data_IF_653614017993
#
_entry.id   IF_653614017993
#
_cell.length_a   1.000
_cell.length_b   1.000
_cell.length_c   1.000
_cell.angle_alpha   90.00
_cell.angle_beta   90.00
_cell.angle_gamma   90.00
#
_symmetry.space_group_name_H-M   'P 1'
#
loop_
_entity.id
_entity.type
_entity.pdbx_description
1 polymer ?
#
# COMPACT_ATOMS: atom_id res chain seq x y z
N UNK A 1 19.30 39.10 15.36
CA UNK A 1 19.27 37.65 14.97
C UNK A 1 17.85 37.01 15.13
N UNK A 2 17.07 37.03 16.27
CA UNK A 2 15.74 36.88 16.18
C UNK A 2 14.81 36.94 15.83
N UNK A 3 14.70 37.87 14.79
CA UNK A 3 13.71 38.33 13.86
C UNK A 3 13.92 37.27 12.58
N UNK A 4 14.99 37.09 12.13
CA UNK A 4 15.38 36.52 10.99
C UNK A 4 14.96 34.51 10.99
N UNK A 5 15.02 34.47 12.45
CA UNK A 5 14.53 33.11 12.61
C UNK A 5 13.04 32.52 12.86
N UNK A 6 12.25 34.27 13.56
CA UNK A 6 11.23 34.37 13.88
C UNK A 6 10.29 34.10 12.41
N UNK A 7 11.09 34.90 11.37
CA UNK A 7 10.11 35.11 10.01
C UNK A 7 10.82 33.42 9.18
N UNK A 8 11.65 33.11 9.23
CA UNK A 8 11.88 31.37 8.69
C UNK A 8 11.13 30.15 8.95
N UNK A 9 10.60 30.71 10.79
CA UNK A 9 10.04 29.60 11.17
C UNK A 9 8.24 29.84 10.74
N UNK A 10 7.87 31.35 10.55
CA UNK A 10 6.70 31.13 9.95
C UNK A 10 6.22 30.85 8.63
N UNK A 11 7.47 31.28 7.52
CA UNK A 11 7.34 30.72 6.33
C UNK A 11 7.46 29.01 6.29
N UNK A 12 7.73 28.64 6.89
CA UNK A 12 7.90 27.21 7.23
C UNK A 12 6.60 26.36 7.36
N UNK A 13 6.08 27.41 8.49
CA UNK A 13 4.80 27.06 9.25
C UNK A 13 3.36 26.47 7.63
N UNK A 14 3.87 27.79 7.05
CA UNK A 14 2.96 28.53 6.03
C UNK A 14 3.03 27.49 5.18
N UNK A 15 4.31 27.34 4.71
CA UNK A 15 4.68 26.43 3.55
C UNK A 15 3.78 25.09 4.14
N UNK A 16 4.14 24.02 5.18
CA UNK A 16 3.89 23.19 5.12
C UNK A 16 2.15 22.88 5.69
N UNK A 17 1.18 24.44 5.90
CA UNK A 17 0.22 24.24 6.31
C UNK A 17 -0.80 23.63 5.28
N UNK A 18 -0.81 23.43 4.68
CA UNK A 18 -1.78 22.84 3.53
C UNK A 18 -1.65 21.25 3.62
N UNK A 19 -0.10 20.44 3.90
CA UNK A 19 -0.47 19.17 4.37
C UNK A 19 -0.47 18.88 5.60
N UNK A 20 -0.74 19.99 6.53
CA UNK A 20 -0.96 19.40 7.97
C UNK A 20 -2.64 18.38 8.01
N UNK A 21 -3.37 18.43 7.31
CA UNK A 21 -4.77 17.34 7.37
C UNK A 21 -4.20 16.06 6.66
N UNK A 22 -3.31 15.93 6.11
CA UNK A 22 -2.76 14.27 5.90
C UNK A 22 -1.90 13.56 7.10
N UNK A 23 -1.78 14.32 7.91
CA UNK A 23 -0.94 14.19 8.97
C UNK A 23 -2.63 13.46 10.27
N UNK A 24 -3.39 13.88 10.17
CA UNK A 24 -4.69 13.84 10.45
C UNK A 24 -5.46 12.42 10.35
N UNK A 25 -4.82 11.84 8.79
CA UNK A 25 -5.64 10.85 7.93
C UNK A 25 -4.95 9.55 9.29
N UNK A 26 -6.51 9.14 9.18
CA UNK A 26 -5.65 7.58 10.20
C UNK A 26 -6.07 6.22 9.27
N UNK A 27 -5.39 5.18 9.54
CA UNK A 27 -5.83 3.71 8.67
C UNK A 27 -7.41 3.55 9.35
N UNK A 28 -8.11 3.35 8.32
CA UNK A 28 -9.14 3.04 8.67
C UNK A 28 -9.74 1.42 8.67
N UNK A 29 -9.67 1.84 10.06
CA UNK A 29 -10.31 -0.14 10.55
C UNK A 29 -11.53 -0.58 10.20
N UNK A 30 -12.55 0.31 9.67
CA UNK A 30 -13.57 -0.52 9.33
C UNK A 30 -13.68 -0.76 8.04
N UNK A 31 -12.66 -0.50 7.25
CA UNK A 31 -12.36 -0.74 5.88
C UNK A 31 -11.19 -1.65 5.49
N UNK A 32 -10.43 -1.91 6.41
CA UNK A 32 -9.61 -2.42 6.46
C UNK A 32 -8.60 -3.29 7.58
N UNK A 33 -7.81 -4.68 7.69
CA UNK A 33 -7.34 -5.04 8.75
C UNK A 33 -5.53 -5.54 8.28
N UNK A 34 -4.72 -4.50 9.20
CA UNK A 34 -3.57 -4.72 8.75
C UNK A 34 -3.05 -6.10 9.12
N UNK A 35 -1.79 -6.45 8.56
CA UNK A 35 -0.86 -7.88 9.16
C UNK A 35 -0.85 -8.13 10.28
N UNK A 36 -1.53 -8.64 10.54
CA UNK A 36 -0.87 -9.25 12.30
C UNK A 36 0.33 -9.99 12.77
N UNK A 37 0.37 -10.60 12.34
CA UNK A 37 1.47 -12.07 12.50
C UNK A 37 2.53 -11.91 11.85
N UNK A 38 3.76 -11.59 12.57
CA UNK A 38 4.80 -12.07 12.28
C UNK A 38 5.51 -13.17 11.27
N UNK A 39 5.66 -13.33 10.35
CA UNK A 39 5.98 -14.14 9.06
C UNK A 39 7.23 -15.09 9.80
N UNK A 40 6.98 -16.64 9.75
CA UNK A 40 8.10 -17.45 10.12
C UNK A 40 9.26 -16.86 9.12
N UNK A 41 10.66 -17.85 10.00
CA UNK A 41 11.69 -17.08 9.58
C UNK A 41 12.23 -17.59 8.25
N UNK A 42 11.33 -18.51 7.26
CA UNK A 42 11.49 -18.81 6.53
C UNK A 42 10.90 -18.25 5.41
N UNK A 43 11.90 -17.55 4.35
CA UNK A 43 11.51 -16.43 3.68
C UNK A 43 11.05 -16.52 2.42
N UNK A 44 10.19 -17.78 1.93
CA UNK A 44 9.46 -18.25 0.82
C UNK A 44 10.76 -17.92 -0.32
N UNK A 45 9.56 -17.80 -1.74
CA UNK A 45 10.22 -17.70 -2.98
C UNK A 45 10.69 -16.26 -3.11
N UNK A 46 11.89 -16.17 -3.16
CA UNK A 46 12.52 -14.69 -3.84
C UNK A 46 12.65 -14.26 -5.12
N UNK A 47 12.20 -14.94 -5.66
CA UNK A 47 11.45 -14.94 -7.20
C UNK A 47 10.23 -13.56 -7.27
N UNK A 48 9.31 -14.68 -6.95
CA UNK A 48 8.37 -14.17 -6.47
C UNK A 48 8.36 -12.98 -5.91
N UNK A 49 9.15 -12.49 -4.73
CA UNK A 49 9.35 -11.44 -3.78
C UNK A 49 9.53 -10.22 -4.96
N UNK A 50 10.60 -10.78 -5.81
CA UNK A 50 11.35 -9.64 -6.87
C UNK A 50 10.01 -9.22 -7.63
N UNK A 51 9.61 -10.21 -8.59
CA UNK A 51 8.18 -10.05 -9.03
C UNK A 51 7.20 -8.82 -8.64
N UNK A 52 6.48 -9.54 -7.12
CA UNK A 52 5.76 -8.18 -6.61
C UNK A 52 6.79 -7.22 -6.41
N UNK A 53 7.60 -6.75 -5.71
CA UNK A 53 8.48 -5.26 -5.93
C UNK A 53 8.14 -4.66 -6.56
N UNK A 54 8.90 -5.41 -7.61
CA UNK A 54 8.39 -4.44 -9.51
C UNK A 54 6.80 -4.50 -9.85
N UNK A 55 6.18 -4.91 -9.20
CA UNK A 55 4.67 -4.53 -9.91
C UNK A 55 3.84 -3.62 -8.90
N UNK A 56 4.37 -3.90 -7.78
CA UNK A 56 4.27 -2.63 -6.36
C UNK A 56 4.39 -1.69 -6.85
N UNK A 57 5.93 -1.26 -7.65
CA UNK A 57 6.42 -0.25 -7.97
C UNK A 57 6.01 0.58 -9.06
N UNK A 58 5.98 -0.32 -9.97
CA UNK A 58 5.59 -0.35 -11.43
C UNK A 58 3.96 1.13 -11.34
N UNK A 59 4.28 1.86 -11.70
CA UNK A 59 3.32 2.64 -12.05
C UNK A 59 2.62 3.66 -10.24
N UNK A 60 3.66 3.62 -9.45
CA UNK A 60 3.20 3.63 -8.67
C UNK A 60 3.39 5.51 -7.99
N UNK A 61 3.90 6.26 -8.90
CA UNK A 61 4.45 7.43 -8.45
C UNK A 61 5.49 7.40 -7.54
N UNK A 62 6.08 8.73 -7.84
CA UNK A 62 6.97 9.04 -6.55
C UNK A 62 6.97 10.03 -5.65
N UNK A 63 5.43 10.38 -5.76
CA UNK A 63 5.04 10.92 -4.43
C UNK A 63 5.54 12.36 -4.25
N UNK A 64 6.56 12.64 -5.08
CA UNK A 64 6.69 14.43 -4.94
C UNK A 64 6.14 15.07 -5.82
N UNK A 65 5.84 16.56 -5.22
CA UNK A 65 5.28 17.54 -5.74
C UNK A 65 6.10 18.91 -5.69
N UNK A 66 5.51 19.78 -6.85
CA UNK A 66 6.20 20.92 -6.97
C UNK A 66 5.91 21.81 -6.14
N UNK A 67 4.25 22.16 -5.52
CA UNK A 67 4.03 23.06 -4.47
C UNK A 67 3.30 22.01 -4.02
N UNK A 68 3.31 22.40 -2.02
CA UNK A 68 3.15 22.03 -1.12
C UNK A 68 1.73 21.84 -1.18
N UNK A 69 0.36 22.49 -1.66
CA UNK A 69 -0.76 22.14 -2.24
C UNK A 69 -1.49 21.23 -3.01
N UNK A 70 0.04 20.97 -4.04
CA UNK A 70 -0.36 19.96 -4.78
C UNK A 70 -0.66 18.09 -4.58
N UNK A 71 -1.14 17.76 -5.57
CA UNK A 71 -1.25 16.19 -5.02
C UNK A 71 -0.64 15.19 -6.24
N UNK A 72 0.24 14.66 -5.43
CA UNK A 72 1.13 13.37 -6.12
C UNK A 72 0.32 13.11 -7.64
N UNK A 73 0.98 12.73 -8.62
CA UNK A 73 0.34 12.24 -9.94
C UNK A 73 0.56 10.69 -9.68
N UNK A 74 -0.01 10.18 -9.47
CA UNK A 74 0.09 8.01 -9.88
C UNK A 74 -0.58 7.52 -11.01
N UNK A 75 0.44 7.70 -11.75
CA UNK A 75 -0.47 6.95 -13.39
C UNK A 75 -1.24 6.18 -12.92
N UNK A 76 -0.62 5.03 -12.02
CA UNK A 76 -1.88 3.85 -12.02
C UNK A 76 -1.96 3.64 -10.03
N UNK A 77 -3.09 4.36 -9.99
CA UNK A 77 -3.55 4.73 -8.64
C UNK A 77 -4.27 3.18 -8.22
N UNK A 78 -5.15 2.50 -9.07
CA UNK A 78 -5.17 0.80 -8.69
C UNK A 78 -4.74 0.02 -9.29
N UNK A 79 -4.20 -0.85 -9.27
CA UNK A 79 -3.53 -2.49 -9.82
C UNK A 79 -3.93 -3.68 -9.33
N UNK A 80 -4.03 -4.69 -9.80
CA UNK A 80 -4.59 -5.68 -9.25
C UNK A 80 -3.60 -6.66 -9.83
N UNK A 81 -3.28 -7.90 -8.86
CA UNK A 81 -2.66 -9.24 -9.46
C UNK A 81 -2.91 -10.19 -9.07
N UNK A 82 -3.18 -11.15 -9.58
CA UNK A 82 -3.00 -12.68 -8.96
C UNK A 82 -1.89 -13.34 -8.88
N UNK A 83 -1.55 -14.29 -7.70
CA UNK A 83 -0.94 -15.37 -7.50
C UNK A 83 -1.43 -16.99 -7.06
N UNK A 84 -0.83 -17.86 -7.10
CA UNK A 84 -0.97 -18.94 -6.68
C UNK A 84 -1.14 -18.68 -5.12
N UNK A 85 -2.22 -19.67 -4.83
CA UNK A 85 -3.55 -20.00 -3.17
C UNK A 85 -1.38 -20.45 -2.42
N UNK A 86 -0.68 -21.11 -3.10
CA UNK A 86 0.43 -21.96 -2.10
C UNK A 86 1.52 -20.56 -1.94
N UNK A 87 1.56 -19.48 -2.56
CA UNK A 87 2.43 -18.82 -2.34
C UNK A 87 1.82 -17.92 -0.87
N UNK A 88 0.60 -18.04 -0.49
CA UNK A 88 0.72 -17.67 1.03
C UNK A 88 1.76 -17.43 1.85
N UNK A 89 2.73 -17.74 2.11
CA UNK A 89 3.78 -17.34 3.34
C UNK A 89 4.52 -16.41 2.41
N UNK A 90 5.02 -16.61 0.79
CA UNK A 90 6.00 -15.66 0.40
C UNK A 90 5.09 -14.31 0.90
N UNK A 91 4.06 -14.25 0.15
CA UNK A 91 2.92 -12.74 -0.34
C UNK A 91 3.36 -12.51 2.06
N UNK A 92 2.83 -12.93 2.69
CA UNK A 92 3.20 -12.81 3.84
C UNK A 92 4.44 -12.53 4.27
N UNK A 93 5.33 -12.59 4.16
CA UNK A 93 6.73 -12.04 4.37
C UNK A 93 7.11 -11.17 3.47
N UNK A 94 6.77 -10.99 2.19
CA UNK A 94 7.01 -9.77 1.07
C UNK A 94 6.07 -8.86 1.87
N UNK A 95 4.55 -8.52 2.23
CA UNK A 95 3.58 -7.72 3.10
C UNK A 95 4.53 -7.32 4.28
N UNK A 96 4.89 -7.84 5.45
CA UNK A 96 5.62 -8.07 6.46
C UNK A 96 6.74 -6.82 6.19
N UNK A 97 7.57 -7.31 4.78
CA UNK A 97 8.76 -6.23 4.84
C UNK A 97 8.74 -5.13 4.25
N UNK A 98 7.18 -5.16 3.02
CA UNK A 98 6.51 -3.75 2.68
C UNK A 98 6.83 -3.37 3.74
N UNK A 99 5.53 -3.20 4.67
CA UNK A 99 5.09 -2.49 5.69
C UNK A 99 6.29 -2.17 6.70
N UNK A 100 7.31 -2.58 6.41
CA UNK A 100 8.88 -1.82 7.25
C UNK A 100 8.52 -2.67 8.16
N UNK A 101 7.73 -3.45 9.10
CA UNK A 101 7.71 -3.97 10.33
C UNK A 101 9.15 -4.72 10.60
N UNK A 102 9.51 -5.41 9.71
CA UNK A 102 11.06 -5.62 10.18
C UNK A 102 11.74 -4.70 11.01
N UNK A 103 11.94 -3.53 10.79
CA UNK A 103 12.88 -2.32 10.74
C UNK A 103 12.02 -1.87 12.57
N UNK A 104 11.07 -2.46 12.94
CA UNK A 104 10.35 -1.83 14.52
C UNK A 104 11.36 -3.21 15.03
N UNK A 105 11.55 -4.07 14.81
CA UNK A 105 12.11 -5.42 15.05
C UNK A 105 13.06 -5.39 15.49
N UNK A 106 13.85 -5.06 14.55
CA UNK A 106 15.59 -4.55 14.57
C UNK A 106 16.12 -3.15 15.06
N UNK A 107 15.41 -2.91 15.27
CA UNK A 107 15.51 -1.09 16.00
C UNK A 107 16.10 -0.83 17.51
N UNK A 108 16.63 -0.52 18.15
CA UNK A 108 16.42 -0.04 19.26
C UNK A 108 14.58 0.42 19.75
N UNK A 109 14.52 0.84 20.89
CA UNK A 109 13.25 1.30 21.43
C UNK A 109 13.11 2.61 21.05
N UNK A 110 14.29 3.32 21.20
CA UNK A 110 14.56 4.78 20.73
C UNK A 110 14.68 5.06 18.92
N UNK A 111 15.31 3.81 18.85
CA UNK A 111 15.35 4.15 16.82
C UNK A 111 13.84 3.52 16.49
N UNK A 112 13.24 2.64 16.69
CA UNK A 112 12.08 2.75 16.37
C UNK A 112 10.95 3.77 16.96
N UNK A 113 11.23 4.40 18.08
CA UNK A 113 10.45 6.15 17.86
C UNK A 113 10.22 7.08 17.06
N UNK A 114 11.92 7.47 17.09
CA UNK A 114 12.46 8.04 15.98
C UNK A 114 12.22 7.66 14.36
N UNK A 115 12.37 5.89 13.89
CA UNK A 115 11.42 5.37 12.54
C UNK A 115 9.72 6.10 12.81
N UNK A 116 9.25 6.06 13.57
CA UNK A 116 7.42 6.26 13.39
C UNK A 116 7.28 7.56 13.64
N UNK A 117 8.13 8.60 14.28
CA UNK A 117 8.05 10.13 13.89
C UNK A 117 8.46 10.41 12.34
N UNK A 118 9.64 9.70 11.93
CA UNK A 118 9.86 10.23 10.69
C UNK A 118 8.91 9.48 9.34
N UNK A 119 8.46 8.17 9.62
CA UNK A 119 7.59 8.31 8.89
C UNK A 119 5.59 8.98 9.15
N UNK A 120 5.78 9.53 10.19
CA UNK A 120 4.17 9.92 10.67
C UNK A 120 4.91 11.76 9.64
N UNK A 121 6.07 12.66 9.63
CA UNK A 121 6.16 13.50 9.52
C UNK A 121 6.25 13.27 7.79
N UNK A 122 6.98 12.11 7.22
CA UNK A 122 7.28 12.46 5.63
C UNK A 122 6.03 13.13 5.27
N UNK A 123 4.69 12.86 4.88
CA UNK A 123 3.97 14.00 4.24
C UNK A 123 3.93 15.76 4.24
N UNK A 124 4.58 15.59 5.27
CA UNK A 124 5.09 17.35 5.12
C UNK A 124 6.54 17.58 4.46
N UNK A 125 7.07 16.53 3.81
CA UNK A 125 8.64 16.96 2.85
C UNK A 125 7.53 16.55 1.37
N UNK A 126 7.25 17.65 0.56
CA UNK A 126 6.39 17.20 -0.32
C UNK A 126 7.16 17.38 -1.72
N UNK A 127 8.27 17.61 -1.43
CA UNK A 127 9.14 18.13 -2.78
C UNK A 127 10.63 17.01 -2.74
N UNK A 128 10.26 16.03 -1.77
CA UNK A 128 11.21 14.74 -1.66
C UNK A 128 10.17 13.51 -2.48
N UNK A 129 11.25 13.29 -3.72
CA UNK A 129 10.55 11.31 -4.12
C UNK A 129 10.59 10.67 -3.08
N UNK A 130 9.64 9.57 -3.21
CA UNK A 130 9.62 8.11 -2.28
C UNK A 130 11.07 7.69 -2.56
N UNK A 131 10.95 6.77 -1.21
CA UNK A 131 12.55 5.80 -1.35
C UNK A 131 11.58 4.51 -1.48
N UNK A 132 12.89 4.06 -2.27
CA UNK A 132 12.45 2.26 -2.49
C UNK A 132 12.26 1.82 -0.98
N UNK A 133 12.85 1.59 0.01
CA UNK A 133 12.86 1.68 1.41
C UNK A 133 11.38 2.16 1.93
N UNK A 134 11.23 3.05 1.43
CA UNK A 134 9.82 3.60 2.54
C UNK A 134 8.21 2.91 2.40
N UNK A 135 7.77 2.71 3.41
CA UNK A 135 7.07 1.57 4.28
C UNK A 135 5.25 1.64 3.30
N UNK A 136 5.31 0.86 2.36
CA UNK A 136 3.71 0.66 2.63
C UNK A 136 2.92 0.39 3.70
N UNK A 137 1.22 0.86 4.08
CA UNK A 137 0.42 0.24 4.21
C UNK A 137 0.68 -1.16 3.74
N UNK A 138 -0.58 -2.35 4.81
CA UNK A 138 -0.77 -3.41 4.48
C UNK A 138 -2.43 -3.50 5.24
N UNK A 139 -2.56 -4.57 4.06
CA UNK A 139 -4.18 -5.11 4.59
C UNK A 139 -4.08 -6.87 4.03
N UNK A 140 -4.74 -7.32 5.30
CA UNK A 140 -4.90 -8.96 5.14
C UNK A 140 -6.73 -8.67 5.17
N UNK A 141 -7.28 -9.87 3.75
CA UNK A 141 -8.80 -9.61 4.26
C UNK A 141 -9.03 -10.87 3.72
N UNK A 142 -9.27 -11.51 4.54
CA UNK A 142 -10.13 -12.95 4.43
C UNK A 142 -11.55 -12.88 3.82
N UNK A 143 -12.36 -12.56 4.55
CA UNK A 143 -13.40 -12.11 4.35
C UNK A 143 -13.70 -10.42 4.09
N UNK A 144 -15.03 -10.49 3.02
CA UNK A 144 -15.80 -8.48 3.43
C UNK A 144 -17.16 -8.64 3.43
N UNK A 145 -17.50 -8.59 4.19
CA UNK A 145 -19.22 -8.32 4.20
C UNK A 145 -19.55 -6.95 3.50
N UNK A 146 -20.80 -6.61 3.09
CA UNK A 146 -21.31 -5.86 2.23
C UNK A 146 -21.04 -4.11 3.55
N UNK A 147 -20.49 -4.29 4.70
CA UNK A 147 -20.58 -2.96 5.21
C UNK A 147 -18.97 -2.74 4.93
N UNK A 148 -17.86 -3.70 5.35
CA UNK A 148 -16.84 -3.27 4.62
C UNK A 148 -16.44 -3.58 3.38
N UNK A 149 -16.98 -3.76 2.25
CA UNK A 149 -17.19 -3.44 1.14
C UNK A 149 -17.52 -1.99 0.68
N UNK A 150 -18.72 -1.64 1.58
CA UNK A 150 -19.06 0.16 1.51
C UNK A 150 -17.99 0.72 1.91
N UNK A 151 -17.36 0.43 2.72
CA UNK A 151 -16.27 1.07 3.68
C UNK A 151 -15.10 1.41 2.96
N UNK A 152 -14.41 0.26 1.81
CA UNK A 152 -13.92 0.22 1.01
C UNK A 152 -14.10 0.95 -0.30
N UNK A 153 -15.17 1.19 -0.61
CA UNK A 153 -15.76 1.90 -1.71
C UNK A 153 -15.34 3.90 -1.01
N UNK A 154 -15.26 4.16 0.07
CA UNK A 154 -15.38 5.60 0.53
C UNK A 154 -13.82 5.60 1.31
N UNK A 155 -13.12 4.55 1.18
CA UNK A 155 -11.70 4.60 1.92
C UNK A 155 -10.63 5.45 1.08
N UNK A 156 -9.94 6.41 1.70
CA UNK A 156 -9.14 7.20 1.14
C UNK A 156 -7.54 6.61 1.63
N UNK A 157 -6.88 6.26 1.08
CA UNK A 157 -5.62 5.90 1.78
C UNK A 157 -4.65 7.30 1.54
N UNK A 158 -4.01 6.69 2.87
CA UNK A 158 -3.10 7.57 3.76
C UNK A 158 -1.85 7.50 3.25
N UNK A 159 -1.53 6.54 2.28
CA UNK A 159 0.09 6.23 2.20
C UNK A 159 -0.40 4.82 1.01
N UNK A 160 0.85 4.86 0.34
CA UNK A 160 0.86 3.47 -0.62
C UNK A 160 0.40 2.01 -0.17
N UNK A 161 -0.58 1.72 -0.47
CA UNK A 161 -1.10 0.24 0.21
C UNK A 161 -1.03 -1.12 -0.83
N UNK A 162 -0.76 -1.87 -0.21
CA UNK A 162 -1.35 -3.14 -0.83
C UNK A 162 -2.09 -4.40 -0.05
N UNK A 163 -3.03 -4.63 -0.62
CA UNK A 163 -4.54 -5.32 0.11
C UNK A 163 -4.03 -6.86 -0.66
N UNK A 164 -4.36 -7.55 0.22
CA UNK A 164 -4.47 -9.18 -0.02
C UNK A 164 -5.52 -9.73 0.26
N UNK A 165 -5.91 -9.82 -0.98
CA UNK A 165 -7.52 -10.85 -1.06
C UNK A 165 -6.48 -12.44 -0.84
N UNK A 166 -7.33 -13.05 0.45
CA UNK A 166 -6.58 -14.48 0.53
C UNK A 166 -8.00 -15.29 0.40
N UNK A 167 -7.91 -16.47 -0.72
CA UNK A 167 -9.38 -17.02 -1.06
C UNK A 167 -10.11 -16.92 -1.02
N UNK A 168 -10.56 -15.50 -2.10
CA UNK A 168 -11.62 -14.77 -1.97
C UNK A 168 -12.94 -15.72 -2.44
N UNK A 169 -14.02 -15.77 -1.51
CA UNK A 169 -15.31 -16.45 -1.88
C UNK A 169 -15.52 -16.59 -3.76
N UNK A 170 -15.91 -17.16 -4.49
CA UNK A 170 -16.85 -16.57 -5.55
C UNK A 170 -16.83 -15.30 -5.76
N UNK A 171 -16.89 -14.05 -6.75
CA UNK A 171 -17.39 -12.99 -6.97
C UNK A 171 -16.52 -12.48 -5.72
N UNK A 172 -16.30 -12.23 -4.87
CA UNK A 172 -16.19 -11.57 -3.76
C UNK A 172 -14.73 -10.59 -4.31
N UNK A 173 -13.52 -11.01 -4.97
CA UNK A 173 -12.61 -10.60 -5.83
C UNK A 173 -12.82 -9.05 -6.39
N UNK A 174 -13.94 -9.50 -7.56
CA UNK A 174 -14.56 -8.48 -8.49
C UNK A 174 -14.91 -7.51 -7.58
N UNK A 175 -16.08 -7.67 -6.57
CA UNK A 175 -16.44 -6.61 -5.67
C UNK A 175 -15.44 -5.51 -4.98
N UNK A 176 -14.58 -6.10 -4.37
CA UNK A 176 -13.46 -5.39 -3.67
C UNK A 176 -12.85 -4.54 -4.73
N UNK A 177 -12.21 -5.27 -6.00
CA UNK A 177 -11.87 -4.37 -6.83
C UNK A 177 -12.74 -3.18 -7.07
N UNK A 178 -14.13 -3.55 -7.68
CA UNK A 178 -15.10 -2.21 -7.86
C UNK A 178 -15.13 -1.48 -6.96
N UNK A 179 -15.01 -1.79 -5.66
CA UNK A 179 -15.17 -0.64 -3.99
C UNK A 179 -13.53 -0.25 -4.84
N UNK A 180 -13.11 -1.03 -4.76
CA UNK A 180 -11.24 -0.09 -4.98
C UNK A 180 -11.21 0.95 -5.99
N UNK A 181 -11.89 0.42 -7.02
CA UNK A 181 -12.15 1.78 -7.88
C UNK A 181 -13.01 2.57 -7.82
N UNK A 182 -13.88 2.84 -6.93
CA UNK A 182 -14.35 4.30 -6.47
C UNK A 182 -13.25 4.77 -5.94
N UNK A 183 -13.10 4.00 -4.52
CA UNK A 183 -11.67 4.72 -3.89
C UNK A 183 -10.56 5.22 -4.55
N UNK A 184 -10.57 4.82 -5.70
CA UNK A 184 -9.21 5.02 -6.35
C UNK A 184 -9.27 6.41 -7.30
N UNK A 185 -10.70 7.04 -7.63
CA UNK A 185 -11.03 8.30 -8.43
C UNK A 185 -10.31 9.47 -7.50
N UNK A 186 -10.31 9.00 -6.67
CA UNK A 186 -9.77 10.57 -5.30
C UNK A 186 -8.42 10.42 -4.44
N UNK A 187 -8.09 8.86 -4.75
CA UNK A 187 -6.74 8.58 -4.00
C UNK A 187 -5.94 9.56 -4.40
N UNK A 188 -4.68 10.01 -4.01
CA UNK A 188 -3.46 10.86 -4.05
C UNK A 188 -1.94 9.56 -4.11
N UNK A 189 -2.91 8.15 -3.47
CA UNK A 189 -1.71 6.90 -3.10
C UNK A 189 -2.14 5.61 -3.88
N UNK A 190 -0.80 5.03 -4.65
CA UNK A 190 -1.22 3.99 -5.12
C UNK A 190 -1.73 2.89 -4.35
N UNK A 191 -3.03 2.09 -4.85
CA UNK A 191 -3.51 0.64 -4.17
C UNK A 191 -2.73 -0.26 -5.13
N UNK A 192 -2.98 -1.40 -4.65
CA UNK A 192 -2.50 -2.69 -5.07
C UNK A 192 -3.17 -3.69 -4.68
N UNK A 193 -4.07 -4.26 -5.23
CA UNK A 193 -4.90 -5.50 -5.16
C UNK A 193 -4.10 -6.79 -4.94
N UNK A 194 -3.97 -7.62 -4.32
CA UNK A 194 -3.62 -8.86 -4.53
C UNK A 194 -4.14 -9.85 -4.64
N UNK A 195 -4.25 -10.72 -5.57
CA UNK A 195 -5.26 -11.70 -4.39
C UNK A 195 -4.56 -13.34 -4.77
N UNK A 196 -4.92 -14.12 -3.71
CA UNK A 196 -4.51 -15.33 -3.74
C UNK A 196 -5.27 -16.41 -4.10
N UNK A 197 -5.13 -17.06 -4.82
CA UNK A 197 -5.68 -18.53 -5.17
C UNK A 197 -6.31 -17.73 -6.64
N UNK A 198 -7.36 -19.21 -6.99
CA UNK A 198 -7.63 -19.57 -8.27
C UNK A 198 -9.05 -17.81 -8.51
N UNK A 199 -9.08 -17.43 -9.68
CA UNK A 199 -10.24 -15.97 -9.81
C UNK A 199 -10.78 -17.20 -11.32
N UNK A 200 -11.93 -17.37 -11.02
CA UNK A 200 -12.96 -18.12 -12.54
C UNK A 200 -12.64 -16.86 -13.74
N UNK A 201 -12.71 -17.46 -14.88
CA UNK A 201 -12.85 -16.70 -16.25
C UNK A 201 -14.13 -16.11 -15.62
N UNK A 202 -15.23 -16.23 -15.36
CA UNK A 202 -16.26 -15.36 -15.47
C UNK A 202 -16.25 -14.20 -14.23
N UNK A 203 -15.34 -14.20 -13.07
CA UNK A 203 -14.85 -13.64 -12.46
C UNK A 203 -14.02 -12.49 -13.01
N UNK A 204 -13.16 -13.01 -13.75
CA UNK A 204 -12.13 -12.46 -14.47
C UNK A 204 -12.60 -11.64 -15.95
N UNK A 205 -13.93 -11.60 -16.02
CA UNK A 205 -14.46 -10.58 -17.06
C UNK A 205 -15.50 -9.41 -16.34
N UNK A 206 -15.53 -9.69 -14.83
CA UNK A 206 -16.15 -8.83 -14.56
C UNK A 206 -15.17 -7.47 -13.79
N UNK A 207 -14.07 -8.17 -13.86
CA UNK A 207 -13.07 -7.06 -14.15
C UNK A 207 -12.67 -5.88 -14.98
N UNK A 208 -12.38 -4.52 -14.36
CA UNK A 208 -12.48 -3.25 -16.00
C UNK A 208 -11.30 -3.39 -16.07
N UNK A 209 -10.34 -4.04 -15.57
CA UNK A 209 -9.07 -3.98 -16.01
C UNK A 209 -8.31 -5.56 -15.88
N UNK A 210 -8.08 -6.86 -16.60
CA UNK A 210 -8.16 -7.93 -15.69
C UNK A 210 -6.79 -8.29 -14.87
N UNK A 211 -6.93 -8.69 -13.83
CA UNK A 211 -5.41 -8.87 -12.90
C UNK A 211 -4.08 -9.52 -13.56
N UNK A 212 -3.00 -8.93 -12.96
CA UNK A 212 -1.72 -9.36 -13.91
C UNK A 212 -1.40 -10.33 -13.08
N UNK A 213 -1.31 -11.66 -13.83
CA UNK A 213 -0.55 -12.91 -13.02
C UNK A 213 0.82 -12.96 -12.92
N UNK A 214 0.93 -13.24 -11.88
CA UNK A 214 2.48 -12.89 -11.36
C UNK A 214 3.06 -14.35 -11.25
N UNK A 215 2.66 -15.03 -11.67
CA UNK A 215 3.22 -16.56 -11.53
C UNK A 215 4.60 -16.87 -11.82
N UNK A 216 4.94 -17.48 -11.20
CA UNK A 216 6.03 -18.72 -11.51
C UNK A 216 6.01 -19.33 -13.03
N UNK A 217 7.34 -18.48 -13.71
CA UNK A 217 7.39 -19.55 -15.23
C UNK A 217 7.14 -20.81 -14.35
N UNK A 218 6.09 -21.50 -14.51
CA UNK A 218 6.12 -23.18 -14.13
C UNK A 218 8.00 -23.50 -14.79
N UNK A 219 8.60 -23.91 -14.48
CA UNK A 219 9.70 -24.98 -14.49
C UNK A 219 9.00 -25.87 -15.71
N UNK A 220 9.01 -25.55 -16.97
CA UNK A 220 8.55 -26.98 -17.67
C UNK A 220 9.79 -27.53 -17.74
N UNK A 221 9.81 -28.78 -16.72
CA UNK A 221 10.52 -29.91 -17.29
C UNK A 221 11.98 -29.81 -17.23
N UNK A 222 12.70 -30.29 -16.27
CA UNK A 222 14.06 -31.39 -16.87
C UNK A 222 13.60 -32.59 -15.64
#
# INVERSE_FOLDING_TARGET
MLNAGLVLVAAALVAVAPRLPRLRQRYDSNALAPITDKPDAEPGDENLKRRLMAWVMDNAGNGATLLPWSHPTVPCVLSCATVPADARLTVRHFGYRLAGYHQLDERSRLGGILYRLGVQLRPLIWFLPRRTDEPWDDAWLEAADETRIKALARWQPRRPTLIVLDHPAAGLAARVAGALGCAAKSADQPIRLLILGPVSADELATFTKPPLALNGARQRNG
#
